data_IF_259645291261
#
_entry.id   IF_259645291261
#
_cell.length_a   1.000
_cell.length_b   1.000
_cell.length_c   1.000
_cell.angle_alpha   90.00
_cell.angle_beta   90.00
_cell.angle_gamma   90.00
#
_symmetry.space_group_name_H-M   'P 1'
#
loop_
_entity.id
_entity.type
_entity.pdbx_description
1 polymer ?
#
# COMPACT_ATOMS: atom_id res chain seq x y z
N UNK A 1 -0.21 6.56 6.11
CA UNK A 1 0.89 5.25 6.22
C UNK A 1 0.92 4.74 4.96
N UNK A 2 1.51 3.93 4.10
CA UNK A 2 1.35 3.29 2.77
C UNK A 2 1.97 2.01 2.75
N UNK A 3 0.98 1.23 2.37
CA UNK A 3 2.00 -0.07 2.33
C UNK A 3 2.18 -0.55 0.59
N UNK A 4 3.68 -0.66 0.17
CA UNK A 4 3.82 -0.87 -1.38
C UNK A 4 4.56 -2.42 -0.84
N UNK A 5 3.55 -3.09 -1.84
CA UNK A 5 3.76 -4.73 -2.02
C UNK A 5 4.46 -4.87 -3.42
N UNK A 6 5.48 -5.90 -3.77
CA UNK A 6 6.11 -6.05 -4.82
C UNK A 6 6.77 -7.16 -4.91
N UNK A 7 6.94 -8.13 -5.94
CA UNK A 7 7.27 -9.33 -6.14
C UNK A 7 8.13 -9.30 -7.13
N UNK A 8 9.49 -10.21 -7.50
CA UNK A 8 10.36 -10.53 -7.99
C UNK A 8 10.24 -12.41 -8.22
N UNK A 9 10.75 -12.17 -9.71
CA UNK A 9 11.06 -13.78 -10.35
C UNK A 9 12.44 -14.00 -9.83
N UNK A 10 12.15 -15.64 -9.89
CA UNK A 10 13.74 -16.06 -9.75
C UNK A 10 14.74 -15.63 -10.66
N UNK A 11 14.26 -15.08 -11.73
CA UNK A 11 15.33 -14.32 -12.91
C UNK A 11 15.55 -12.65 -12.08
N UNK A 12 14.65 -12.66 -11.16
CA UNK A 12 15.26 -11.41 -10.74
C UNK A 12 14.26 -9.78 -11.41
N UNK A 13 13.51 -10.59 -12.85
CA UNK A 13 12.94 -9.05 -13.46
C UNK A 13 11.76 -8.84 -12.49
N UNK A 14 11.65 -7.55 -11.98
CA UNK A 14 10.76 -7.11 -10.87
C UNK A 14 9.61 -6.99 -12.01
N UNK A 15 8.47 -7.33 -11.33
CA UNK A 15 7.45 -7.32 -11.94
C UNK A 15 6.47 -6.09 -12.01
N UNK A 16 6.20 -5.15 -13.01
CA UNK A 16 5.49 -4.16 -13.03
C UNK A 16 3.78 -3.99 -11.98
N UNK A 17 3.61 -4.97 -11.56
CA UNK A 17 2.58 -4.95 -10.18
C UNK A 17 2.75 -4.57 -9.08
N UNK A 18 3.80 -3.45 -9.04
CA UNK A 18 3.21 -3.27 -7.65
C UNK A 18 2.07 -2.81 -6.95
N UNK A 19 1.64 -2.87 -5.60
CA UNK A 19 0.37 -2.88 -5.30
C UNK A 19 0.66 -1.62 -4.06
N UNK A 20 -0.36 -0.64 -4.47
CA UNK A 20 0.00 0.09 -3.11
C UNK A 20 -1.37 0.59 -2.33
N UNK A 21 -1.52 0.63 -0.69
CA UNK A 21 -2.47 1.19 -0.36
C UNK A 21 -2.24 2.18 0.49
N UNK A 22 -2.92 3.28 0.57
CA UNK A 22 -2.66 4.30 1.09
C UNK A 22 -3.79 4.48 2.55
N UNK A 23 -3.03 4.25 3.67
CA UNK A 23 -4.19 4.56 4.94
C UNK A 23 -4.02 5.89 5.63
N UNK A 24 -4.92 6.17 4.98
CA UNK A 24 -5.15 8.40 5.62
C UNK A 24 -6.46 8.65 5.95
N UNK A 25 -7.11 8.91 6.77
CA UNK A 25 -8.02 9.92 6.14
C UNK A 25 -8.54 10.76 5.01
N UNK A 26 -9.61 10.89 4.30
CA UNK A 26 -9.95 11.46 3.27
C UNK A 26 -11.37 11.80 4.05
N UNK A 27 -10.82 13.38 3.01
CA UNK A 27 -11.59 14.79 3.56
C UNK A 27 -11.92 14.96 2.00
N UNK A 28 -13.34 16.16 2.32
CA UNK A 28 -13.61 16.53 1.04
C UNK A 28 -13.87 18.15 1.25
N UNK A 29 -14.55 19.02 0.55
CA UNK A 29 -15.03 20.34 0.58
C UNK A 29 -16.58 20.60 0.33
N UNK A 30 -17.12 19.46 0.14
CA UNK A 30 -18.57 18.53 0.19
C UNK A 30 -18.84 19.41 -1.19
N UNK A 31 -18.30 19.83 -2.23
CA UNK A 31 -18.92 20.52 -3.56
C UNK A 31 -18.42 19.53 -4.34
N UNK A 32 -17.69 18.33 -4.28
CA UNK A 32 -17.48 17.18 -5.14
C UNK A 32 -17.15 16.02 -4.54
N UNK A 33 -17.44 14.39 -5.01
CA UNK A 33 -16.68 13.41 -3.97
C UNK A 33 -15.59 13.18 -4.12
N UNK A 34 -14.43 14.42 -4.42
CA UNK A 34 -12.99 13.89 -4.87
C UNK A 34 -12.49 14.30 -3.44
N UNK A 35 -11.08 13.56 -2.72
CA UNK A 35 -10.30 13.96 -1.70
C UNK A 35 -9.53 15.23 -2.29
N UNK A 36 -9.78 16.21 -1.07
CA UNK A 36 -8.75 17.66 -1.64
C UNK A 36 -7.76 17.64 -0.70
N UNK A 37 -6.71 18.08 -1.05
CA UNK A 37 -5.49 18.64 -0.61
C UNK A 37 -5.33 19.85 0.58
N UNK A 38 -5.18 19.96 1.55
CA UNK A 38 -5.10 21.06 2.40
C UNK A 38 -6.11 20.99 3.23
N UNK A 39 -5.59 21.40 4.88
CA UNK A 39 -6.73 20.86 5.71
C UNK A 39 -7.49 22.49 5.96
N UNK A 40 -7.26 23.25 5.63
CA UNK A 40 -8.12 24.52 5.17
C UNK A 40 -9.58 24.54 3.82
N UNK A 41 -9.57 23.43 3.16
CA UNK A 41 -10.23 22.79 2.15
C UNK A 41 -11.18 21.44 2.94
N UNK A 42 -10.71 20.90 3.84
CA UNK A 42 -11.66 19.82 4.31
C UNK A 42 -12.82 20.17 5.29
N UNK A 43 -14.00 20.29 4.93
CA UNK A 43 -15.17 20.76 5.19
C UNK A 43 -15.89 19.31 6.15
N UNK A 44 -15.82 17.82 5.09
CA UNK A 44 -16.19 16.32 5.41
C UNK A 44 -15.30 15.74 5.34
N UNK A 45 -15.55 15.06 6.37
CA UNK A 45 -14.82 13.49 5.89
C UNK A 45 -15.73 12.42 5.31
N UNK A 46 -14.72 11.84 4.11
CA UNK A 46 -15.48 11.21 3.11
C UNK A 46 -15.30 9.52 3.18
N UNK A 47 -14.31 9.16 3.94
CA UNK A 47 -13.74 7.68 4.09
C UNK A 47 -12.62 7.84 5.17
N UNK A 48 -12.52 6.92 6.18
CA UNK A 48 -11.12 6.86 6.97
C UNK A 48 -10.60 5.50 6.86
N UNK A 49 -9.42 5.73 5.75
CA UNK A 49 -9.05 4.45 5.66
C UNK A 49 -7.69 3.97 6.96
N UNK A 50 -7.68 4.84 7.91
CA UNK A 50 -6.60 5.13 8.91
C UNK A 50 -6.22 3.64 9.33
N UNK A 51 -5.14 2.83 9.80
CA UNK A 51 -5.33 2.10 10.87
C UNK A 51 -5.62 2.58 12.44
N UNK A 52 -6.83 2.42 12.81
CA UNK A 52 -7.37 2.90 14.22
C UNK A 52 -6.34 2.08 15.36
N UNK A 53 -6.23 3.11 16.59
CA UNK A 53 -5.21 2.87 17.56
C UNK A 53 -6.20 1.62 18.17
N UNK A 54 -4.98 0.41 18.92
CA UNK A 54 -5.48 -0.52 19.24
C UNK A 54 -6.23 -1.73 17.93
N UNK A 55 -6.41 -1.39 17.08
CA UNK A 55 -6.80 -2.36 16.02
C UNK A 55 -6.11 -2.53 15.28
N UNK A 56 -5.69 -4.02 15.24
CA UNK A 56 -5.06 -4.67 13.85
C UNK A 56 -5.68 -4.71 12.45
N UNK A 57 -5.12 -3.88 11.38
CA UNK A 57 -5.65 -4.60 10.36
C UNK A 57 -4.84 -5.76 9.69
N UNK A 58 -5.59 -6.98 9.04
CA UNK A 58 -5.13 -8.01 8.33
C UNK A 58 -5.87 -7.45 6.85
N UNK A 59 -4.61 -7.44 5.90
CA UNK A 59 -5.29 -7.25 4.47
C UNK A 59 -4.40 -8.44 3.53
N UNK A 60 -4.95 -8.48 2.60
CA UNK A 60 -4.71 -9.59 1.67
C UNK A 60 -4.44 -8.95 0.85
N UNK A 61 -3.65 -9.62 0.22
CA UNK A 61 -2.48 -8.85 -1.30
C UNK A 61 -2.19 -10.11 -1.96
N UNK A 62 -3.69 -9.69 -3.46
CA UNK A 62 -3.12 -10.57 -4.57
C UNK A 62 -2.00 -10.15 -5.67
N UNK A 63 -1.45 -11.13 -5.82
CA UNK A 63 -0.61 -10.87 -7.25
C UNK A 63 -0.94 -12.42 -8.22
N UNK A 64 -1.43 -11.84 -9.38
CA UNK A 64 -1.41 -12.54 -10.63
C UNK A 64 0.10 -12.76 -11.00
N UNK A 65 0.66 -14.42 -10.93
CA UNK A 65 1.68 -14.93 -11.68
C UNK A 65 1.47 -15.23 -13.37
N UNK A 66 2.96 -14.59 -14.15
CA UNK A 66 2.41 -14.62 -15.36
C UNK A 66 2.75 -16.91 -15.40
N UNK A 67 1.98 -17.30 -16.59
CA UNK A 67 2.20 -18.57 -16.96
C UNK A 67 3.61 -18.78 -17.12
N UNK A 68 4.58 -20.41 -15.95
CA UNK A 68 5.19 -21.09 -15.91
C UNK A 68 6.11 -20.27 -14.89
N UNK A 69 5.62 -19.25 -13.91
CA UNK A 69 6.19 -18.82 -12.77
C UNK A 69 5.89 -19.54 -11.41
N UNK A 70 6.84 -20.38 -11.16
CA UNK A 70 6.07 -21.26 -9.99
C UNK A 70 6.72 -20.83 -8.47
N UNK A 71 7.50 -19.87 -8.10
CA UNK A 71 7.84 -19.09 -7.20
C UNK A 71 8.34 -17.31 -7.44
N UNK A 72 7.54 -16.97 -6.39
CA UNK A 72 7.91 -14.96 -6.08
C UNK A 72 8.73 -14.88 -5.35
N UNK A 73 9.57 -13.81 -5.13
CA UNK A 73 9.74 -13.53 -3.86
C UNK A 73 9.44 -12.28 -3.53
N UNK A 74 8.01 -11.91 -2.63
CA UNK A 74 7.45 -10.91 -2.40
C UNK A 74 8.42 -10.52 -0.98
N UNK A 75 7.82 -9.10 -1.38
CA UNK A 75 8.58 -7.94 -0.73
C UNK A 75 7.11 -7.02 -0.12
N UNK A 76 7.26 -6.77 1.24
CA UNK A 76 5.73 -5.79 1.67
C UNK A 76 6.77 -4.72 2.65
N UNK A 77 6.48 -3.72 1.91
CA UNK A 77 7.36 -2.67 2.61
C UNK A 77 6.06 -1.52 3.64
N UNK A 78 6.12 -1.18 4.49
CA UNK A 78 5.43 0.03 5.38
C UNK A 78 6.26 1.36 5.48
N UNK A 79 5.85 2.37 4.79
CA UNK A 79 6.16 3.69 5.07
C UNK A 79 5.10 4.38 5.62
N UNK A 80 5.44 5.22 6.48
CA UNK A 80 5.03 6.72 6.82
C UNK A 80 5.54 7.90 6.32
N UNK A 81 4.21 8.23 5.24
CA UNK A 81 4.65 9.50 4.36
C UNK A 81 4.31 10.58 5.46
N UNK A 82 4.87 11.93 5.67
CA UNK A 82 4.72 12.97 6.51
C UNK A 82 4.34 14.07 5.10
N UNK A 83 4.00 15.16 5.62
CA UNK A 83 3.60 16.49 4.99
C UNK A 83 3.84 16.80 3.24
N UNK A 84 5.34 15.95 3.12
CA UNK A 84 5.48 16.24 2.04
C UNK A 84 5.61 14.44 1.05
N UNK A 85 5.18 13.84 0.04
CA UNK A 85 5.32 12.68 -0.18
C UNK A 85 6.70 12.19 -0.46
N UNK A 86 7.83 13.11 -0.86
CA UNK A 86 8.96 12.61 -0.63
C UNK A 86 9.79 12.25 0.42
N UNK A 87 8.98 13.06 1.98
CA UNK A 87 9.75 12.34 2.94
C UNK A 87 8.88 11.11 3.85
N UNK A 88 9.56 9.90 3.23
CA UNK A 88 8.82 8.39 3.61
C UNK A 88 10.13 8.13 4.26
N UNK A 89 9.43 7.82 5.34
CA UNK A 89 9.85 7.08 6.50
C UNK A 89 9.75 5.46 6.73
N UNK A 90 10.64 4.13 6.48
CA UNK A 90 10.26 3.02 6.66
C UNK A 90 9.88 2.66 8.05
N UNK A 91 9.16 1.91 8.19
CA UNK A 91 8.40 1.65 9.79
C UNK A 91 9.13 0.16 9.56
N UNK A 92 8.51 -1.16 8.46
CA UNK A 92 8.96 -2.17 8.58
C UNK A 92 9.50 -2.32 7.02
N UNK A 93 9.82 -3.66 6.82
CA UNK A 93 9.66 -4.39 5.31
C UNK A 93 9.62 -5.96 5.90
N UNK A 94 8.73 -6.58 5.17
CA UNK A 94 8.86 -8.24 4.87
C UNK A 94 9.06 -8.95 3.46
N UNK A 95 9.88 -9.85 3.51
CA UNK A 95 10.76 -10.36 2.51
C UNK A 95 9.74 -12.09 2.56
N UNK A 96 9.17 -12.47 1.76
CA UNK A 96 8.82 -13.95 2.08
C UNK A 96 8.73 -14.40 0.35
N UNK A 97 9.47 -15.68 0.60
CA UNK A 97 9.14 -16.55 -0.77
C UNK A 97 7.77 -17.38 -0.79
N UNK A 98 7.09 -17.55 -2.10
CA UNK A 98 6.05 -17.86 -1.70
C UNK A 98 6.56 -19.11 -2.99
N UNK A 99 5.94 -20.16 -3.21
CA UNK A 99 5.99 -21.16 -4.12
C UNK A 99 4.36 -22.03 -4.15
N UNK A 100 4.43 -21.76 -5.55
CA UNK A 100 2.83 -22.72 -5.84
C UNK A 100 3.25 -24.32 -5.71
N UNK A 101 4.45 -24.99 -5.72
CA UNK A 101 5.01 -26.39 -5.18
C UNK A 101 4.50 -26.45 -4.09
N UNK A 102 3.49 -27.25 -3.86
CA UNK A 102 2.87 -27.61 -2.86
C UNK A 102 3.43 -29.16 -2.37
#
# INVERSE_FOLDING_TARGET
>A
MVVTASYKDKDGKVVENKQERHYHPQATNCRDTKMKYGAQWKVANIRDTAIQPHQPKKETIEFELPDGVRSADVTVDLFYEAVNPDNKYPIHSIKKTVSLDK
#
